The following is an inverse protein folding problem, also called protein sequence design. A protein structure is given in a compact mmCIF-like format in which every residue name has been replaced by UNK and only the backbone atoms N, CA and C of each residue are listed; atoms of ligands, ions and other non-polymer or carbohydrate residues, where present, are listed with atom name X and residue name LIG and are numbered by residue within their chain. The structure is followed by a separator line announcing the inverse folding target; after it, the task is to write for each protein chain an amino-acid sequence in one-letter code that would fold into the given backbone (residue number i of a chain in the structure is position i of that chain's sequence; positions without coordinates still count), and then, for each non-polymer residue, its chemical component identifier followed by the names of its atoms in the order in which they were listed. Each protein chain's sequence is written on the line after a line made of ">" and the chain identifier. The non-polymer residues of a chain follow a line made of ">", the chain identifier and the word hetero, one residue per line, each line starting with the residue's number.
data_IF_452772434729
#
_entry.id   IF_452772434729
#
_cell.length_a   1.000
_cell.length_b   1.000
_cell.length_c   1.000
_cell.angle_alpha   90.00
_cell.angle_beta   90.00
_cell.angle_gamma   90.00
#
_symmetry.space_group_name_H-M   'P 1'
#
loop_
_entity.id
_entity.type
_entity.pdbx_description
1 polymer ?
#
# COMPACT_ATOMS: atom_id res chain seq x y z
N UNK A 1 -14.27 -12.60 -6.32
CA UNK A 1 -15.00 -13.32 -6.09
C UNK A 1 -15.99 -13.95 -7.19
N UNK A 2 -16.11 -15.59 -7.48
CA UNK A 2 -16.91 -15.98 -8.93
C UNK A 2 -18.25 -16.07 -8.84
N UNK A 3 -18.91 -15.41 -9.98
CA UNK A 3 -19.94 -14.77 -10.09
C UNK A 3 -20.76 -15.98 -9.72
N UNK A 4 -20.84 -17.60 -10.55
CA UNK A 4 -22.10 -18.00 -10.78
C UNK A 4 -21.57 -19.29 -9.22
N UNK A 5 -20.59 -19.16 -8.31
CA UNK A 5 -20.68 -19.65 -6.79
C UNK A 5 -21.47 -18.74 -6.09
N UNK A 6 -22.23 -19.79 -5.01
CA UNK A 6 -22.63 -18.98 -3.76
C UNK A 6 -21.50 -18.43 -3.11
N UNK A 7 -21.57 -17.41 -1.96
CA UNK A 7 -20.80 -17.03 -1.17
C UNK A 7 -20.14 -18.19 -0.59
N UNK A 8 -21.17 -18.99 0.39
CA UNK A 8 -20.73 -19.89 1.37
C UNK A 8 -19.87 -21.20 0.75
N UNK A 9 -20.42 -21.56 -0.53
CA UNK A 9 -19.26 -22.57 -1.44
C UNK A 9 -17.96 -21.83 -1.77
N UNK A 10 -17.95 -20.83 -1.38
CA UNK A 10 -16.36 -20.44 -2.40
C UNK A 10 -15.43 -19.94 -0.72
N UNK A 11 -16.22 -19.75 0.27
CA UNK A 11 -15.15 -19.94 1.17
C UNK A 11 -15.54 -21.54 1.83
N UNK A 12 -16.46 -22.50 1.95
CA UNK A 12 -16.45 -23.82 1.97
C UNK A 12 -15.53 -24.18 1.04
N UNK A 13 -15.01 -23.75 0.12
CA UNK A 13 -14.29 -24.83 -1.03
C UNK A 13 -12.63 -24.52 -0.22
N UNK A 14 -12.24 -23.34 0.27
CA UNK A 14 -10.75 -22.93 0.56
C UNK A 14 -10.41 -24.19 1.81
N UNK A 15 -11.65 -23.64 2.80
CA UNK A 15 -11.59 -24.96 3.52
C UNK A 15 -11.35 -26.61 3.77
N UNK A 16 -12.60 -26.47 2.69
CA UNK A 16 -11.69 -27.97 2.04
C UNK A 16 -10.67 -28.39 1.55
N UNK A 17 -10.17 -27.54 0.63
CA UNK A 17 -8.81 -27.89 -0.15
C UNK A 17 -7.93 -27.58 0.50
N UNK A 18 -7.87 -26.73 1.89
CA UNK A 18 -6.86 -26.32 2.65
C UNK A 18 -6.89 -27.17 3.83
N UNK A 19 -7.90 -27.25 4.22
CA UNK A 19 -7.88 -27.83 5.93
C UNK A 19 -8.84 -29.17 5.75
N UNK A 20 -9.07 -29.83 4.40
CA UNK A 20 -9.27 -30.88 4.50
C UNK A 20 -10.59 -31.75 5.07
N UNK A 21 -11.31 -30.37 5.60
CA UNK A 21 -12.82 -30.54 6.13
C UNK A 21 -13.96 -31.35 5.06
N UNK A 22 -14.65 -31.97 6.21
CA UNK A 22 -16.01 -32.28 5.26
C UNK A 22 -16.85 -31.18 4.73
N UNK A 23 -17.49 -31.80 3.95
CA UNK A 23 -19.29 -30.58 3.46
C UNK A 23 -19.33 -29.96 4.36
N UNK A 24 -20.15 -30.65 5.63
CA UNK A 24 -20.05 -30.28 6.62
C UNK A 24 -20.14 -29.19 7.88
N UNK A 25 -18.86 -30.01 7.69
CA UNK A 25 -17.68 -29.06 8.93
C UNK A 25 -17.26 -27.45 8.21
N UNK A 26 -17.01 -27.66 6.52
CA UNK A 26 -16.91 -26.65 5.93
C UNK A 26 -17.99 -25.47 5.98
N UNK A 27 -19.14 -26.11 5.89
CA UNK A 27 -20.04 -25.29 6.02
C UNK A 27 -20.28 -24.74 6.82
N UNK A 28 -20.47 -25.17 7.98
CA UNK A 28 -20.28 -24.44 9.48
C UNK A 28 -19.58 -23.65 10.10
N UNK A 29 -17.99 -23.93 9.34
CA UNK A 29 -16.76 -22.96 9.72
C UNK A 29 -16.46 -21.95 8.70
N UNK A 30 -17.24 -22.06 7.32
CA UNK A 30 -17.98 -20.67 6.63
C UNK A 30 -18.29 -19.68 7.18
N UNK A 31 -19.54 -20.16 7.77
CA UNK A 31 -20.81 -19.21 8.83
C UNK A 31 -19.51 -18.63 9.88
N UNK A 32 -18.76 -19.03 10.72
CA UNK A 32 -17.88 -18.64 11.47
C UNK A 32 -16.70 -17.78 10.81
N UNK A 33 -16.46 -18.14 9.98
CA UNK A 33 -15.55 -17.39 9.12
C UNK A 33 -16.37 -15.51 8.61
N UNK A 34 -17.22 -15.91 8.02
CA UNK A 34 -18.12 -14.63 7.64
C UNK A 34 -18.81 -13.93 8.69
N UNK A 35 -19.18 -14.29 9.98
CA UNK A 35 -19.42 -13.69 11.42
C UNK A 35 -18.51 -13.10 11.90
N UNK A 36 -17.07 -13.46 11.64
CA UNK A 36 -15.69 -12.66 11.88
C UNK A 36 -15.91 -11.63 11.17
N UNK A 37 -15.60 -11.72 9.91
CA UNK A 37 -15.61 -10.30 9.20
C UNK A 37 -16.92 -9.33 9.33
N UNK A 38 -18.13 -9.70 10.28
CA UNK A 38 -18.97 -8.54 10.33
C UNK A 38 -19.66 -8.71 9.72
N UNK A 39 -20.34 -10.33 9.01
CA UNK A 39 -21.18 -10.13 8.00
C UNK A 39 -22.49 -10.56 9.00
N UNK A 40 -23.40 -9.85 8.79
CA UNK A 40 -24.78 -9.94 9.64
C UNK A 40 -25.31 -10.93 9.23
N UNK A 41 -26.23 -12.24 9.70
CA UNK A 41 -26.94 -13.23 9.26
C UNK A 41 -26.22 -13.99 8.04
N UNK A 42 -24.61 -14.01 8.91
CA UNK A 42 -24.20 -15.22 8.03
C UNK A 42 -24.80 -16.62 7.68
N UNK A 43 -25.19 -17.32 8.18
CA UNK A 43 -25.97 -18.91 7.77
C UNK A 43 -26.78 -18.60 6.47
N UNK A 44 -27.61 -17.02 7.11
CA UNK A 44 -28.90 -16.22 5.86
C UNK A 44 -28.37 -16.42 4.26
N UNK A 45 -27.06 -15.97 4.70
CA UNK A 45 -26.42 -15.44 3.18
C UNK A 45 -25.35 -16.40 2.57
N UNK A 46 -25.19 -17.49 3.23
CA UNK A 46 -24.06 -18.55 2.85
C UNK A 46 -24.95 -18.98 1.32
N UNK A 47 -25.86 -18.59 1.08
CA UNK A 47 -26.36 -19.16 -0.58
C UNK A 47 -26.70 -17.97 -1.26
N UNK A 48 -26.30 -16.91 -0.78
CA UNK A 48 -26.20 -15.42 -1.65
C UNK A 48 -25.20 -15.91 -2.44
N UNK A 49 -25.18 -14.89 -3.96
CA UNK A 49 -24.24 -14.78 -4.79
C UNK A 49 -23.11 -13.35 -4.62
N UNK A 50 -22.62 -13.55 -5.30
CA UNK A 50 -21.71 -11.87 -5.28
C UNK A 50 -22.69 -10.57 -5.80
N UNK A 51 -23.24 -10.91 -6.70
CA UNK A 51 -24.26 -9.60 -7.13
C UNK A 51 -25.13 -9.39 -6.20
N UNK A 52 -25.38 -10.24 -5.47
CA UNK A 52 -26.55 -9.72 -4.74
C UNK A 52 -25.77 -8.85 -3.39
N UNK A 53 -24.70 -8.50 -3.19
CA UNK A 53 -24.25 -8.17 -2.11
C UNK A 53 -23.70 -6.82 -2.36
N UNK A 54 -23.67 -5.96 -1.67
CA UNK A 54 -22.70 -4.50 -2.01
C UNK A 54 -20.98 -4.78 -1.90
N UNK A 55 -20.41 -3.62 -2.70
CA UNK A 55 -18.88 -3.71 -2.50
C UNK A 55 -18.51 -3.96 -0.86
N UNK A 56 -18.65 -3.35 -0.64
CA UNK A 56 -18.23 -3.75 1.43
C UNK A 56 -18.48 -5.44 1.92
N UNK A 57 -19.72 -5.12 1.46
CA UNK A 57 -19.97 -7.17 2.05
C UNK A 57 -19.11 -8.45 1.11
N UNK A 58 -19.20 -7.64 -0.11
CA UNK A 58 -18.16 -8.82 -1.04
C UNK A 58 -16.79 -8.20 -0.52
N UNK A 59 -16.27 -7.18 0.13
CA UNK A 59 -14.89 -7.14 0.34
C UNK A 59 -14.70 -7.95 1.57
N UNK A 60 -15.74 -8.04 2.35
CA UNK A 60 -15.66 -8.70 3.69
C UNK A 60 -15.73 -9.84 3.41
N UNK A 61 -16.67 -10.79 2.67
CA UNK A 61 -16.29 -12.10 2.12
C UNK A 61 -15.30 -12.50 2.01
N UNK A 62 -14.11 -11.96 0.88
CA UNK A 62 -12.76 -11.62 0.29
C UNK A 62 -11.62 -12.10 0.99
N UNK A 63 -12.17 -11.00 2.49
CA UNK A 63 -11.36 -10.97 3.67
C UNK A 63 -11.70 -12.56 4.25
N UNK A 64 -12.66 -12.97 4.41
CA UNK A 64 -13.15 -14.13 5.45
C UNK A 64 -12.32 -15.36 4.61
N UNK A 65 -12.39 -15.58 3.27
CA UNK A 65 -11.85 -16.54 2.48
C UNK A 65 -10.44 -16.36 2.60
N UNK A 66 -9.65 -15.36 2.68
CA UNK A 66 -8.35 -15.22 2.86
C UNK A 66 -7.84 -15.53 4.13
N UNK A 67 -8.50 -15.24 5.37
CA UNK A 67 -8.37 -15.84 6.57
C UNK A 67 -9.13 -17.25 6.93
N UNK A 68 -9.51 -17.79 6.23
CA UNK A 68 -10.51 -18.98 6.35
C UNK A 68 -9.44 -20.01 7.32
N UNK A 69 -8.01 -20.16 6.35
CA UNK A 69 -6.81 -21.02 7.20
C UNK A 69 -6.20 -20.09 8.21
N UNK A 70 -6.73 -19.51 8.37
CA UNK A 70 -5.40 -18.68 9.66
C UNK A 70 -4.05 -18.35 9.27
N UNK A 71 -3.72 -17.58 8.44
CA UNK A 71 -2.70 -17.49 7.64
C UNK A 71 -1.96 -16.18 8.43
N UNK A 72 -0.23 -16.76 8.36
CA UNK A 72 0.91 -15.93 9.01
C UNK A 72 0.80 -14.61 8.32
N UNK A 73 0.54 -14.33 7.02
CA UNK A 73 0.48 -13.63 6.35
C UNK A 73 -0.35 -13.69 5.80
N UNK A 74 -1.14 -11.89 5.40
CA UNK A 74 -2.11 -11.51 4.32
C UNK A 74 -1.47 -10.63 3.30
N UNK A 75 -1.56 -11.05 2.56
CA UNK A 75 -1.36 -10.03 1.37
C UNK A 75 -2.91 -9.21 0.71
N UNK A 76 -2.92 -7.95 0.75
CA UNK A 76 -4.08 -7.31 0.70
C UNK A 76 -3.21 -6.02 -0.49
N UNK A 77 -4.26 -6.81 -1.79
CA UNK A 77 -3.56 -5.44 -3.11
C UNK A 77 -4.95 -4.67 -3.17
N UNK A 78 -4.61 -4.00 -2.92
CA UNK A 78 -5.50 -2.81 -3.17
C UNK A 78 -7.29 -2.76 -2.41
N UNK A 79 -7.29 -3.01 -1.01
CA UNK A 79 -8.34 -3.58 -0.66
C UNK A 79 -9.50 -2.97 -0.32
N UNK A 80 -9.09 -1.90 -0.82
CA UNK A 80 -10.66 -0.70 -0.37
C UNK A 80 -10.55 0.22 -1.74
N UNK A 81 -10.01 -0.38 -2.72
CA UNK A 81 -10.38 0.27 -4.22
C UNK A 81 -11.93 0.10 -4.32
N UNK A 82 -12.48 1.29 -5.19
CA UNK A 82 -13.96 1.39 -5.53
C UNK A 82 -14.96 1.17 -4.02
N UNK A 83 -14.17 1.19 -3.34
CA UNK A 83 -15.42 1.85 -2.05
C UNK A 83 -15.62 3.40 -1.91
N UNK A 84 -16.46 3.69 -0.97
CA UNK A 84 -16.61 4.78 -0.50
C UNK A 84 -15.85 4.96 0.93
N UNK A 85 -15.58 6.19 1.14
CA UNK A 85 -14.81 6.45 2.55
C UNK A 85 -14.65 5.62 3.64
N UNK A 86 -16.18 5.38 3.77
CA UNK A 86 -17.14 5.16 5.60
C UNK A 86 -16.60 3.55 5.74
N UNK A 87 -16.88 3.26 4.15
CA UNK A 87 -16.81 1.66 3.98
C UNK A 87 -15.39 1.45 4.21
N UNK A 88 -14.44 2.09 3.42
CA UNK A 88 -12.82 1.58 3.22
C UNK A 88 -12.22 2.00 5.00
N UNK A 89 -12.88 3.03 5.79
CA UNK A 89 -12.36 3.20 7.19
C UNK A 89 -12.94 1.71 8.00
N UNK A 90 -14.28 1.51 7.80
CA UNK A 90 -14.18 0.00 7.90
C UNK A 90 -13.71 -1.26 7.60
N UNK A 91 -13.63 -1.37 6.13
CA UNK A 91 -12.36 -2.51 6.16
C UNK A 91 -11.19 -2.44 6.53
N UNK A 92 -10.85 -1.19 7.05
CA UNK A 92 -9.02 -1.35 6.97
C UNK A 92 -8.97 -1.16 8.92
N UNK A 93 -10.03 -0.87 9.50
CA UNK A 93 -10.66 -1.42 10.92
C UNK A 93 -10.90 -2.77 10.83
N UNK A 94 -11.27 -3.54 10.47
CA UNK A 94 -11.67 -4.85 10.22
C UNK A 94 -10.24 -5.54 9.80
N UNK A 95 -9.33 -5.49 9.29
CA UNK A 95 -8.28 -5.58 9.08
C UNK A 95 -7.08 -5.74 10.35
N UNK A 96 -7.16 -4.41 10.55
CA UNK A 96 -6.05 -3.88 12.06
C UNK A 96 -7.04 -4.69 13.19
N UNK A 97 -8.17 -4.75 13.31
CA UNK A 97 -8.34 -5.93 14.51
C UNK A 97 -8.14 -7.09 14.20
N UNK A 98 -8.69 -7.99 13.08
CA UNK A 98 -8.11 -9.39 12.41
C UNK A 98 -6.64 -9.57 12.29
N UNK A 99 -5.92 -8.26 12.44
CA UNK A 99 -4.37 -9.15 12.41
C UNK A 99 -3.86 -9.00 13.87
N UNK A 100 -4.42 -8.17 15.22
CA UNK A 100 -4.26 -8.25 16.51
C UNK A 100 -4.20 -9.82 16.66
N UNK A 101 -6.13 -9.95 16.33
CA UNK A 101 -6.72 -11.25 17.22
C UNK A 101 -6.10 -12.99 16.28
N UNK A 102 -5.55 -12.34 14.98
CA UNK A 102 -4.64 -13.88 14.37
C UNK A 102 -3.26 -13.60 15.18
N UNK A 103 -2.72 -12.56 15.24
CA UNK A 103 -1.29 -12.10 15.14
C UNK A 103 -0.33 -12.35 14.04
N UNK A 104 -0.93 -12.15 12.81
CA UNK A 104 -0.57 -12.43 11.51
C UNK A 104 0.14 -10.95 10.97
N UNK A 105 0.97 -10.87 10.41
CA UNK A 105 1.36 -10.02 9.72
C UNK A 105 0.64 -9.31 8.07
N UNK A 106 0.71 -8.15 7.74
CA UNK A 106 -0.12 -7.71 6.95
C UNK A 106 0.62 -6.67 5.87
N UNK A 107 0.56 -7.44 4.62
CA UNK A 107 1.06 -6.98 3.37
C UNK A 107 0.15 -6.14 2.97
N UNK A 108 0.23 -4.80 2.70
CA UNK A 108 -0.84 -3.85 2.26
C UNK A 108 -0.04 -3.12 0.72
N UNK A 109 -0.93 -3.10 -0.49
CA UNK A 109 -0.23 -2.73 -2.06
C UNK A 109 -1.67 -2.23 -1.76
N UNK A 110 -1.26 -0.81 -1.94
CA UNK A 110 -2.62 0.80 -2.21
C UNK A 110 -1.43 1.98 -2.83
N UNK A 111 -2.14 2.70 -3.25
CA UNK A 111 -1.42 3.88 -3.86
C UNK A 111 -2.28 5.09 -3.28
N UNK A 112 -2.94 4.50 -1.94
CA UNK A 112 -3.69 5.69 -1.23
C UNK A 112 -2.27 6.43 0.04
N UNK A 113 -1.78 7.26 0.04
CA UNK A 113 -0.59 7.35 1.42
C UNK A 113 -1.23 7.97 2.47
N UNK A 114 -2.82 8.41 2.33
CA UNK A 114 -3.68 8.14 4.01
C UNK A 114 -3.69 6.72 4.61
N UNK A 115 -3.67 6.06 3.90
CA UNK A 115 -4.35 4.49 4.16
C UNK A 115 -2.94 4.00 4.87
N UNK A 116 -1.81 4.43 4.03
CA UNK A 116 -0.19 4.09 4.92
C UNK A 116 0.19 4.69 5.64
N UNK A 117 0.15 5.79 5.73
CA UNK A 117 0.28 6.85 7.22
C UNK A 117 -0.79 6.06 8.34
N UNK A 118 -1.58 5.44 8.11
CA UNK A 118 -2.37 4.60 9.55
C UNK A 118 -2.36 3.54 9.33
N UNK A 119 -1.89 2.69 8.83
CA UNK A 119 -1.90 1.38 8.50
C UNK A 119 -0.72 1.05 8.76
N UNK A 120 0.54 1.21 7.90
CA UNK A 120 2.04 0.76 7.98
C UNK A 120 2.87 0.60 9.20
N UNK A 121 3.81 0.17 9.24
CA UNK A 121 4.57 -0.04 10.11
C UNK A 121 5.96 0.28 9.76
N UNK A 122 6.12 -0.48 8.65
CA UNK A 122 6.86 -0.10 7.52
C UNK A 122 6.73 0.35 5.77
N UNK A 123 7.33 0.94 5.26
CA UNK A 123 7.01 1.14 3.77
C UNK A 123 7.96 0.60 2.77
N UNK A 124 7.43 0.12 1.45
CA UNK A 124 8.05 -0.37 0.36
C UNK A 124 7.51 0.96 -0.80
N UNK A 125 8.29 2.22 -1.10
CA UNK A 125 8.06 2.70 -2.36
C UNK A 125 8.62 2.15 -3.37
N UNK A 126 8.01 2.10 -4.54
CA UNK A 126 8.27 0.91 -5.74
C UNK A 126 7.97 2.13 -7.17
N UNK A 127 8.80 1.36 -7.85
CA UNK A 127 8.62 2.61 -9.24
C UNK A 127 8.91 1.38 -10.24
N UNK A 128 8.43 1.40 -11.68
CA UNK A 128 9.16 0.41 -12.84
C UNK A 128 9.14 -0.85 -12.11
N UNK A 129 9.12 -1.39 -11.71
CA UNK A 129 9.33 -3.24 -10.60
C UNK A 129 10.23 -2.82 -9.92
N UNK A 130 10.73 -1.85 -9.52
CA UNK A 130 12.51 -1.62 -8.82
C UNK A 130 11.65 -0.97 -7.38
N UNK A 131 12.29 -1.35 -5.87
CA UNK A 131 12.17 -0.66 -5.09
C UNK A 131 13.03 0.34 -4.62
N UNK A 132 12.53 1.46 -4.72
CA UNK A 132 13.17 3.16 -4.63
C UNK A 132 13.40 3.57 -3.27
N UNK A 133 12.60 2.93 -2.29
CA UNK A 133 12.83 3.58 -0.80
C UNK A 133 12.50 2.50 -0.11
N UNK A 134 12.88 2.36 1.23
CA UNK A 134 12.20 1.28 1.82
C UNK A 134 12.59 2.29 3.59
N UNK A 135 11.98 2.31 4.10
CA UNK A 135 11.74 2.54 5.82
C UNK A 135 10.55 2.29 6.55
N UNK A 136 10.75 2.62 8.38
CA UNK A 136 9.84 3.25 8.54
C UNK A 136 8.63 4.23 8.10
N UNK A 137 7.28 4.30 8.18
CA UNK A 137 6.68 5.48 8.29
C UNK A 137 6.96 6.51 8.34
N UNK A 138 7.65 7.16 9.00
CA UNK A 138 7.37 8.58 9.77
C UNK A 138 8.53 8.79 9.17
N UNK A 139 9.68 7.91 9.07
CA UNK A 139 10.90 8.51 8.16
C UNK A 139 10.80 8.82 6.71
N UNK A 140 9.77 7.60 6.10
CA UNK A 140 9.00 7.94 4.47
C UNK A 140 7.91 9.14 4.75
N UNK A 141 7.28 9.58 5.44
CA UNK A 141 6.43 10.91 5.40
C UNK A 141 6.97 12.79 5.70
N UNK A 142 8.19 12.11 6.72
CA UNK A 142 9.00 13.08 7.43
C UNK A 142 9.69 13.89 6.49
N UNK A 143 11.02 12.89 6.25
CA UNK A 143 12.04 12.82 5.06
C UNK A 143 12.55 11.68 4.05
N UNK A 144 11.72 12.18 3.27
CA UNK A 144 11.67 11.00 2.19
C UNK A 144 12.89 11.17 1.72
N UNK A 145 13.51 10.01 1.00
CA UNK A 145 14.99 10.42 0.89
C UNK A 145 15.08 10.27 -0.78
N UNK A 146 14.38 9.47 -1.13
CA UNK A 146 14.14 9.08 -2.84
C UNK A 146 13.55 10.27 -3.68
N UNK A 147 13.68 11.20 -4.55
CA UNK A 147 13.16 12.11 -5.26
C UNK A 147 11.79 11.44 -5.83
N UNK A 148 11.30 10.68 -6.09
CA UNK A 148 9.92 9.96 -6.51
C UNK A 148 9.14 10.01 -4.95
N UNK A 149 9.58 9.80 -3.95
CA UNK A 149 8.58 9.44 -2.95
C UNK A 149 9.19 11.11 -2.75
N UNK A 150 9.64 11.94 -2.44
CA UNK A 150 9.16 13.22 -2.18
C UNK A 150 7.94 13.87 -3.38
N UNK A 151 8.24 13.83 -4.51
CA UNK A 151 7.45 14.16 -5.51
C UNK A 151 5.96 13.36 -5.48
N UNK A 152 5.60 12.35 -4.91
CA UNK A 152 4.42 11.85 -4.42
C UNK A 152 3.76 12.02 -3.57
N UNK A 153 4.65 12.90 -2.02
CA UNK A 153 3.94 13.31 -1.11
C UNK A 153 3.65 14.90 -1.56
N UNK A 154 5.00 15.33 -2.21
CA UNK A 154 3.75 16.78 -2.92
C UNK A 154 2.86 16.69 -3.61
N UNK A 155 2.44 16.19 -3.93
CA UNK A 155 1.17 15.51 -5.38
C UNK A 155 0.05 15.51 -4.01
N UNK A 156 -0.16 15.02 -2.95
CA UNK A 156 -0.74 15.01 -1.71
C UNK A 156 -1.58 16.45 -1.57
N UNK A 157 -2.85 16.74 -1.65
CA UNK A 157 -3.91 17.83 -1.24
C UNK A 157 -3.26 17.97 0.31
N UNK A 158 -2.76 19.07 0.63
CA UNK A 158 -2.94 19.38 2.03
C UNK A 158 -4.32 20.02 2.93
N UNK A 159 -4.89 20.15 3.51
CA UNK A 159 -6.00 20.46 4.12
C UNK A 159 -5.46 22.42 4.33
N UNK A 160 -4.39 22.30 4.82
CA UNK A 160 -3.94 23.62 5.15
C UNK A 160 -3.28 24.33 3.41
N UNK A 161 -3.42 23.51 2.50
CA UNK A 161 -2.81 24.24 1.37
C UNK A 161 -4.25 25.46 0.96
N UNK A 162 -3.54 26.72 0.71
CA UNK A 162 -4.24 27.66 0.15
C UNK A 162 -5.02 27.47 -1.12
N UNK A 163 -6.27 27.27 -1.14
CA UNK A 163 -6.93 26.94 -2.80
C UNK A 163 -6.80 27.41 -3.69
N UNK A 164 -6.02 28.41 -3.48
CA UNK A 164 -4.76 28.65 -5.08
C UNK A 164 -3.89 27.85 -5.14
N UNK A 165 -3.23 26.92 -4.47
CA UNK A 165 -1.73 26.07 -4.80
C UNK A 165 -2.14 25.31 -5.66
N UNK A 166 -1.48 25.65 -7.04
CA UNK A 166 -1.53 24.15 -7.68
C UNK A 166 -0.55 23.13 -7.24
N UNK A 167 -1.47 21.74 -7.27
CA UNK A 167 -0.33 20.53 -7.03
C UNK A 167 0.82 20.50 -7.88
N UNK A 168 1.83 19.97 -6.91
CA UNK A 168 3.20 19.53 -7.88
C UNK A 168 2.80 18.40 -8.53
N UNK A 169 2.93 18.01 -10.08
CA UNK A 169 2.76 16.83 -10.62
C UNK A 169 4.06 16.45 -10.81
N UNK A 170 4.27 15.02 -10.65
CA UNK A 170 5.43 14.35 -11.64
C UNK A 170 5.29 14.61 -12.97
N UNK A 171 5.91 15.74 -13.76
CA UNK A 171 5.89 15.53 -15.52
C UNK A 171 6.08 14.44 -15.90
N UNK A 172 5.77 13.79 -17.54
CA UNK A 172 6.07 12.99 -17.80
C UNK A 172 4.91 11.58 -17.36
N UNK A 173 5.47 10.65 -18.57
CA UNK A 173 5.01 9.43 -18.76
C UNK A 173 5.31 8.36 -18.14
N UNK A 174 5.02 7.57 -16.86
CA UNK A 174 5.07 6.37 -16.49
C UNK A 174 5.97 5.05 -17.65
N UNK A 175 6.96 4.79 -17.65
CA UNK A 175 7.97 4.23 -18.87
C UNK A 175 7.27 2.94 -18.70
N UNK A 176 7.41 2.33 -20.22
CA UNK A 176 6.64 1.23 -20.26
C UNK A 176 7.69 -0.01 -19.46
N UNK A 177 6.85 -0.77 -18.85
CA UNK A 177 7.36 -1.74 -17.92
C UNK A 177 8.18 -2.87 -19.01
N UNK A 178 8.17 -3.03 -20.09
CA UNK A 178 8.61 -3.95 -20.90
C UNK A 178 10.29 -2.96 -22.01
N UNK A 179 9.99 -1.58 -21.69
CA UNK A 179 10.98 -0.90 -22.36
C UNK A 179 11.54 0.25 -21.06
N UNK A 180 12.00 -0.16 -20.22
CA UNK A 180 12.58 0.76 -19.02
C UNK A 180 13.81 1.55 -19.54
N UNK A 181 14.11 2.86 -18.93
CA UNK A 181 15.10 4.00 -19.63
C UNK A 181 16.38 3.34 -18.93
N UNK A 182 17.09 3.08 -19.60
CA UNK A 182 18.44 2.90 -19.31
C UNK A 182 19.23 3.45 -17.58
N UNK A 183 19.90 2.72 -17.16
CA UNK A 183 20.29 3.98 -15.80
C UNK A 183 19.03 3.33 -15.05
N UNK A 184 18.93 4.82 -14.06
CA UNK A 184 17.64 5.05 -12.87
C UNK A 184 16.63 4.88 -13.94
N UNK A 185 15.39 4.04 -13.81
CA UNK A 185 14.15 4.29 -14.21
C UNK A 185 13.59 5.05 -13.63
N UNK A 186 13.42 6.52 -12.59
CA UNK A 186 13.15 7.52 -12.42
C UNK A 186 13.38 8.68 -13.11
N UNK A 187 14.77 8.59 -13.63
CA UNK A 187 15.54 9.41 -14.11
C UNK A 187 14.86 10.59 -15.09
N UNK A 188 14.70 10.00 -16.05
CA UNK A 188 13.22 10.62 -17.22
C UNK A 188 12.07 12.15 -16.58
N UNK A 189 11.82 11.75 -15.46
CA UNK A 189 11.04 12.40 -14.68
C UNK A 189 11.82 13.31 -13.45
N UNK A 190 12.69 13.32 -13.50
CA UNK A 190 13.53 13.00 -11.93
C UNK A 190 14.05 14.40 -11.87
N UNK A 191 13.90 15.41 -11.32
CA UNK A 191 14.00 17.34 -11.47
C UNK A 191 15.84 17.53 -10.93
N UNK A 192 16.51 16.20 -10.00
CA UNK A 192 17.49 16.16 -10.11
C UNK A 192 18.73 15.16 -10.81
N UNK A 193 17.80 14.85 -11.68
CA UNK A 193 18.82 14.07 -12.37
C UNK A 193 20.01 14.92 -13.31
N UNK A 194 21.11 13.50 -12.96
CA UNK A 194 22.19 14.51 -13.50
C UNK A 194 22.51 13.64 -14.83
N UNK A 195 23.46 13.99 -15.28
CA UNK A 195 23.95 13.09 -16.56
C UNK A 195 24.10 11.49 -16.55
N UNK A 196 24.91 11.15 -15.68
CA UNK A 196 24.78 9.84 -15.10
C UNK A 196 23.73 8.94 -14.64
N UNK A 197 22.63 9.43 -14.19
CA UNK A 197 21.35 8.74 -14.19
C UNK A 197 21.20 8.04 -15.32
N UNK A 198 21.19 8.62 -16.80
CA UNK A 198 20.67 8.20 -17.69
C UNK A 198 21.71 6.30 -17.73
N UNK A 199 22.78 6.78 -17.62
CA UNK A 199 23.84 5.39 -17.50
C UNK A 199 23.82 4.45 -16.86
N UNK A 200 24.29 4.97 -15.00
CA UNK A 200 24.48 3.90 -14.18
C UNK A 200 22.98 3.68 -13.71
N UNK A 201 22.59 2.12 -13.37
CA UNK A 201 21.31 1.83 -12.64
C UNK A 201 22.21 2.09 -11.53
N UNK A 202 21.15 2.64 -10.30
CA UNK A 202 21.48 2.99 -8.90
C UNK A 202 21.33 1.56 -8.13
N UNK A 203 21.72 0.80 -7.17
CA UNK A 203 21.99 0.11 -6.35
C UNK A 203 20.73 0.45 -5.13
N UNK A 204 20.52 -0.54 -4.06
CA UNK A 204 19.40 -0.03 -3.10
C UNK A 204 20.72 -0.25 -1.83
N UNK A 205 20.79 0.91 -1.68
CA UNK A 205 21.78 1.60 -0.43
C UNK A 205 21.29 1.56 0.88
N UNK A 206 22.14 1.32 1.57
CA UNK A 206 21.69 1.21 3.08
C UNK A 206 22.35 3.04 3.75
N UNK A 207 21.28 3.30 4.71
CA UNK A 207 21.77 4.48 5.40
C UNK A 207 21.20 4.55 6.65
N UNK A 208 21.34 3.53 7.60
CA UNK A 208 21.48 3.46 9.03
C UNK A 208 19.71 1.85 8.46
N UNK A 209 18.99 2.21 9.36
CA UNK A 209 17.22 1.66 9.11
C UNK A 209 16.33 1.90 7.79
N UNK A 210 17.07 2.84 7.15
CA UNK A 210 16.31 3.13 5.93
C UNK A 210 17.21 2.45 4.28
N UNK A 211 16.22 2.25 3.22
CA UNK A 211 16.86 1.89 2.12
C UNK A 211 16.74 2.80 1.39
N UNK A 212 17.69 3.38 0.07
CA UNK A 212 17.13 4.24 -1.13
C UNK A 212 18.40 3.56 -2.30
N UNK A 213 17.33 3.73 -3.86
CA UNK A 213 18.20 3.21 -4.50
C UNK A 213 18.49 4.79 -5.57
N UNK A 214 19.30 5.59 -5.18
CA UNK A 214 19.52 6.92 -5.54
C UNK A 214 21.06 6.92 -5.47
N UNK A 215 21.38 7.54 -6.64
CA UNK A 215 22.90 7.26 -6.93
C UNK A 215 23.43 9.41 -6.36
N UNK A 216 22.40 9.75 -5.37
CA UNK A 216 22.86 10.72 -4.64
C UNK A 216 23.48 10.61 -3.51
N UNK A 217 22.62 9.46 -2.97
CA UNK A 217 23.32 8.82 -2.10
C UNK A 217 24.68 7.87 -1.97
N UNK A 218 25.02 7.10 -3.36
CA UNK A 218 26.07 6.45 -3.68
C UNK A 218 27.44 7.29 -3.26
N UNK A 219 28.21 6.82 -2.49
CA UNK A 219 29.86 7.05 -2.36
C UNK A 219 30.36 7.05 -3.35
N UNK A 220 30.02 6.30 -4.42
CA UNK A 220 31.16 6.55 -5.97
C UNK A 220 30.75 7.81 -7.01
N UNK A 221 29.49 8.19 -6.49
CA UNK A 221 29.10 8.69 -7.69
C UNK A 221 28.52 10.24 -6.73
N UNK A 222 28.68 10.47 -5.51
CA UNK A 222 28.46 11.35 -5.02
C UNK A 222 28.73 13.12 -5.49
N UNK A 223 29.95 12.96 -5.92
CA UNK A 223 30.42 14.35 -6.32
C UNK A 223 30.05 14.61 -7.87
N UNK A 224 29.46 13.70 -8.64
CA UNK A 224 28.37 14.21 -9.87
C UNK A 224 27.19 14.81 -9.73
N UNK A 225 27.07 15.12 -8.41
CA UNK A 225 25.84 16.23 -8.09
C UNK A 225 25.77 17.56 -7.28
N UNK A 226 26.92 17.80 -7.38
CA UNK A 226 27.58 19.52 -7.11
C UNK A 226 26.64 19.40 -5.08
N UNK A 227 26.48 20.41 -4.67
CA UNK A 227 26.24 20.44 -3.28
C UNK A 227 24.95 19.93 -3.05
N UNK A 228 24.65 18.71 -2.45
CA UNK A 228 23.30 18.54 -2.10
C UNK A 228 21.93 19.12 -2.59
N UNK A 229 21.12 18.23 -3.19
CA UNK A 229 20.07 18.83 -4.05
C UNK A 229 19.33 19.13 -3.15
N UNK A 230 19.42 18.44 -1.69
CA UNK A 230 17.92 18.34 -0.76
C UNK A 230 18.61 19.40 0.43
N UNK A 231 19.41 19.85 0.41
CA UNK A 231 20.12 20.95 1.39
C UNK A 231 19.53 21.97 1.44
N UNK A 232 18.55 22.45 -0.19
CA UNK A 232 18.33 23.64 -0.78
C UNK A 232 16.54 23.89 -0.73
N UNK A 233 15.65 23.27 -0.12
CA UNK A 233 14.47 23.45 0.48
C UNK A 233 13.88 23.85 1.68
N UNK A 234 13.71 25.26 2.07
CA UNK A 234 13.79 25.98 3.69
C UNK A 234 12.21 25.51 3.86
N UNK A 235 11.33 24.91 3.11
CA UNK A 235 10.11 24.57 3.80
C UNK A 235 9.27 23.76 4.19
N UNK A 236 9.90 22.96 4.81
CA UNK A 236 9.19 21.68 5.44
C UNK A 236 9.81 21.84 6.92
N UNK A 237 10.50 22.98 7.81
CA UNK A 237 10.57 23.41 8.92
C UNK A 237 9.42 24.08 9.24
N UNK A 238 8.36 24.01 10.19
CA UNK A 238 7.61 24.77 10.98
C UNK A 238 6.00 24.92 10.65
N UNK A 239 5.94 23.49 11.33
CA UNK A 239 4.38 23.48 12.15
C UNK A 239 4.11 22.20 13.03
N UNK A 240 4.99 21.67 13.25
CA UNK A 240 4.93 20.26 14.21
C UNK A 240 5.19 21.13 16.01
N UNK A 241 4.89 22.32 16.00
CA UNK A 241 4.98 23.17 16.96
C UNK A 241 3.82 24.24 17.79
N UNK A 242 2.62 23.50 16.76
CA UNK A 242 1.46 24.83 17.96
C UNK A 242 0.35 23.51 18.11
N UNK A 243 0.43 22.52 18.71
CA UNK A 243 -0.52 21.56 19.53
C UNK A 243 -0.55 21.40 20.87
N UNK A 244 0.05 22.49 21.77
CA UNK A 244 -0.44 22.55 23.17
C UNK A 244 -0.39 23.57 23.39
N UNK A 245 -1.78 23.74 23.84
CA UNK A 245 -2.52 24.60 24.73
C UNK A 245 -3.96 24.10 24.72
#
# INVERSE_FOLDING_TARGET
>A
LHPVFSVGEQVAEVLRQHRHLSHREARAEAIRALTRVGLADAARRLDQYPHELSGGLRQRVLIAMALACEPELLIADEPTTALDVTIQAQILDLIRKLRQEIGMAVMMITHDLGVIAEMADNVVVAYGGKVMEYGDVLGIFKDPLHPYTRALYNSIPRITDNRKRRLEVIDGMVPNPLDLPAGCSFHPRCKFAGQICSRVEPELIALGARRVRCLIYDPAHKGSFGTDPFVATPDIERDAGRQER
#
